data_IF_263524826067
#
_entry.id   IF_263524826067
#
_cell.length_a   1.000
_cell.length_b   1.000
_cell.length_c   1.000
_cell.angle_alpha   90.00
_cell.angle_beta   90.00
_cell.angle_gamma   90.00
#
_symmetry.space_group_name_H-M   'P 1'
#
loop_
_entity.id
_entity.type
_entity.pdbx_description
1 polymer ?
#
# COMPACT_ATOMS: atom_id res chain seq x y z
N UNK A 1 78.74 -1.57 -65.85
CA UNK A 1 79.01 -0.16 -66.10
C UNK A 1 77.77 0.27 -66.37
N UNK A 2 76.81 0.77 -66.27
CA UNK A 2 74.90 1.28 -66.94
C UNK A 2 75.45 2.24 -67.67
N UNK A 3 74.73 2.34 -68.75
CA UNK A 3 74.55 3.22 -69.84
C UNK A 3 73.26 3.21 -70.20
N UNK A 4 72.63 4.48 -70.46
CA UNK A 4 71.65 5.05 -70.30
C UNK A 4 70.49 4.71 -71.88
N UNK A 5 69.52 4.43 -71.85
CA UNK A 5 68.52 5.21 -72.92
C UNK A 5 67.22 5.61 -71.98
N UNK A 6 67.04 6.60 -72.63
CA UNK A 6 65.51 7.63 -72.01
C UNK A 6 64.41 6.87 -72.85
N UNK A 7 63.53 7.30 -72.14
CA UNK A 7 62.32 6.92 -73.41
C UNK A 7 61.31 8.60 -72.54
N UNK A 8 61.22 8.97 -73.54
CA UNK A 8 60.65 10.46 -73.36
C UNK A 8 58.95 9.66 -73.62
N UNK A 9 57.91 10.21 -72.85
CA UNK A 9 56.22 9.73 -72.57
C UNK A 9 55.81 11.04 -72.56
N UNK A 10 54.72 11.59 -73.41
CA UNK A 10 54.49 12.84 -72.94
C UNK A 10 52.92 12.59 -72.06
N UNK A 11 52.56 13.51 -71.42
CA UNK A 11 51.26 13.26 -70.26
C UNK A 11 50.92 15.36 -70.77
N UNK A 12 49.43 14.55 -71.51
CA UNK A 12 48.56 15.73 -71.41
C UNK A 12 47.51 15.99 -70.56
N UNK A 13 47.78 17.37 -70.50
CA UNK A 13 46.85 18.08 -69.39
C UNK A 13 45.37 17.85 -69.84
N UNK A 14 44.67 17.43 -68.87
CA UNK A 14 43.28 17.63 -68.95
C UNK A 14 42.81 18.23 -67.34
N UNK A 15 42.53 19.46 -67.71
CA UNK A 15 41.83 20.47 -66.40
C UNK A 15 40.28 19.93 -65.90
N UNK A 16 39.99 19.46 -64.71
CA UNK A 16 38.73 18.94 -64.71
C UNK A 16 38.05 20.31 -63.12
N UNK A 17 36.81 20.72 -63.48
CA UNK A 17 36.56 21.43 -62.49
C UNK A 17 36.52 21.66 -61.03
N UNK A 18 37.42 22.57 -60.44
CA UNK A 18 37.26 22.57 -59.09
C UNK A 18 35.94 22.30 -58.55
N UNK A 19 35.73 21.58 -57.91
CA UNK A 19 34.21 21.70 -56.70
C UNK A 19 34.80 22.22 -55.30
N UNK A 20 33.91 23.44 -54.95
CA UNK A 20 34.20 23.75 -54.14
C UNK A 20 32.81 22.96 -52.90
N UNK A 21 33.87 22.16 -51.93
CA UNK A 21 33.08 21.81 -51.11
C UNK A 21 33.11 22.91 -49.64
N UNK A 22 31.47 22.98 -50.01
CA UNK A 22 31.36 23.96 -48.71
C UNK A 22 31.00 23.60 -47.47
N UNK A 23 31.58 24.27 -46.12
CA UNK A 23 31.38 23.60 -44.64
C UNK A 23 30.28 22.47 -44.68
N UNK A 24 30.33 21.14 -44.28
CA UNK A 24 29.28 20.36 -44.23
C UNK A 24 28.85 21.20 -42.87
N UNK A 25 27.40 21.47 -43.49
CA UNK A 25 26.42 21.88 -41.85
C UNK A 25 26.54 20.50 -40.72
N UNK A 26 27.25 20.81 -39.49
CA UNK A 26 27.15 19.92 -38.54
C UNK A 26 25.68 19.58 -38.06
N UNK A 27 25.29 18.69 -38.00
CA UNK A 27 23.55 18.18 -37.43
C UNK A 27 23.85 18.34 -36.69
N UNK A 28 23.03 19.11 -35.39
CA UNK A 28 22.83 19.21 -34.04
C UNK A 28 22.51 18.09 -33.80
N UNK A 29 23.47 17.18 -33.09
CA UNK A 29 23.58 16.32 -32.24
C UNK A 29 22.20 16.55 -31.28
N UNK A 30 21.02 15.93 -31.69
CA UNK A 30 19.77 16.13 -31.23
C UNK A 30 20.14 15.50 -29.33
N UNK A 31 19.34 17.04 -28.62
CA UNK A 31 18.92 16.58 -27.16
C UNK A 31 19.27 15.33 -26.90
N UNK A 32 20.29 14.51 -26.24
CA UNK A 32 20.42 13.37 -25.35
C UNK A 32 19.62 14.16 -24.49
N UNK A 33 18.05 13.28 -24.51
CA UNK A 33 17.34 13.73 -23.41
C UNK A 33 18.63 13.27 -21.57
N UNK A 34 18.50 14.40 -20.91
CA UNK A 34 19.22 13.64 -19.68
C UNK A 34 18.11 13.09 -19.44
N UNK A 35 18.75 11.36 -19.07
CA UNK A 35 18.35 10.46 -18.14
C UNK A 35 17.70 11.01 -16.68
N UNK A 36 16.54 10.83 -16.66
CA UNK A 36 15.51 11.46 -15.26
C UNK A 36 16.34 9.81 -14.27
N UNK A 37 16.74 10.74 -13.35
CA UNK A 37 17.38 9.91 -12.64
C UNK A 37 15.91 9.94 -11.51
N UNK A 38 15.94 8.04 -10.80
CA UNK A 38 14.74 7.92 -10.51
C UNK A 38 14.71 8.35 -8.91
N UNK A 39 13.67 8.77 -8.68
CA UNK A 39 13.46 9.12 -7.48
C UNK A 39 13.58 8.34 -6.48
N UNK A 40 13.98 8.38 -5.15
CA UNK A 40 13.90 7.08 -4.33
C UNK A 40 12.67 6.18 -3.53
N UNK A 41 11.85 6.39 -4.18
CA UNK A 41 10.52 5.96 -4.11
C UNK A 41 10.34 4.72 -5.12
N UNK A 42 10.71 5.20 -6.81
CA UNK A 42 10.80 4.17 -7.71
C UNK A 42 11.97 3.23 -7.22
N UNK A 43 13.07 3.40 -6.68
CA UNK A 43 14.27 2.85 -6.14
C UNK A 43 13.89 1.86 -5.51
N UNK A 44 13.32 2.31 -3.99
CA UNK A 44 12.31 1.50 -3.32
C UNK A 44 11.78 0.21 -4.26
N UNK A 45 11.01 1.26 -4.99
CA UNK A 45 9.70 0.04 -5.32
C UNK A 45 10.42 -1.08 -6.60
N UNK A 46 11.72 -0.75 -7.50
CA UNK A 46 12.72 -1.68 -7.84
C UNK A 46 12.98 -3.05 -6.83
N UNK A 47 13.56 -2.36 -5.64
CA UNK A 47 13.83 -3.16 -4.61
C UNK A 47 12.84 -4.68 -4.27
N UNK A 48 11.63 -3.89 -3.86
CA UNK A 48 10.42 -4.43 -3.70
C UNK A 48 10.09 -5.17 -4.73
N UNK A 49 10.33 -5.32 -5.93
CA UNK A 49 9.58 -5.68 -7.42
C UNK A 49 10.84 -6.73 -7.34
N UNK A 50 11.94 -6.44 -7.11
CA UNK A 50 12.64 -7.90 -7.08
C UNK A 50 12.61 -8.36 -6.42
N UNK A 51 12.83 -8.29 -5.01
CA UNK A 51 12.90 -8.98 -4.05
C UNK A 51 11.66 -10.13 -3.69
N UNK A 52 10.48 -9.95 -4.13
CA UNK A 52 9.08 -10.45 -4.02
C UNK A 52 9.15 -11.25 -4.99
N UNK A 53 10.00 -11.25 -6.25
CA UNK A 53 10.35 -11.93 -7.40
C UNK A 53 11.39 -13.29 -6.99
N UNK A 54 11.98 -13.00 -6.60
CA UNK A 54 12.93 -14.02 -5.79
C UNK A 54 12.67 -14.84 -4.77
N UNK A 55 11.64 -14.65 -4.12
CA UNK A 55 11.05 -15.18 -3.01
C UNK A 55 9.61 -15.52 -2.92
N UNK A 56 9.02 -15.74 -3.94
CA UNK A 56 7.96 -16.00 -4.95
C UNK A 56 6.39 -15.26 -3.91
N UNK A 57 6.77 -13.81 -3.59
CA UNK A 57 6.27 -13.05 -3.20
C UNK A 57 4.84 -12.62 -3.62
N UNK A 58 3.80 -12.40 -3.57
CA UNK A 58 3.17 -11.53 -4.64
C UNK A 58 3.10 -9.91 -3.72
N UNK A 59 3.61 -8.96 -4.79
CA UNK A 59 4.07 -7.23 -5.14
C UNK A 59 3.62 -6.48 -4.37
N UNK A 60 2.05 -6.85 -4.47
CA UNK A 60 1.07 -5.95 -3.67
C UNK A 60 0.97 -6.46 -1.90
N UNK A 61 1.70 -7.60 -1.75
CA UNK A 61 1.28 -8.12 -0.48
C UNK A 61 2.90 -7.53 0.03
N UNK A 62 4.60 -7.43 -0.62
CA UNK A 62 5.50 -7.08 0.07
C UNK A 62 5.30 -5.88 0.35
N UNK A 63 4.55 -5.22 -0.62
CA UNK A 63 4.60 -3.43 -1.23
C UNK A 63 3.86 -2.93 0.12
N UNK A 64 2.75 -3.62 0.92
CA UNK A 64 1.67 -3.14 1.63
C UNK A 64 2.05 -3.33 2.85
N UNK A 65 3.48 -4.55 3.39
CA UNK A 65 4.16 -4.82 4.16
C UNK A 65 5.54 -3.85 5.04
N UNK A 66 5.93 -3.40 3.97
CA UNK A 66 6.52 -2.05 4.41
C UNK A 66 5.98 -0.31 3.73
N UNK A 67 5.02 -0.61 2.97
CA UNK A 67 4.35 0.20 3.64
C UNK A 67 4.07 0.89 4.73
N UNK A 68 2.99 -0.50 5.31
CA UNK A 68 2.69 -0.58 6.82
C UNK A 68 3.72 -0.40 8.11
N UNK A 69 5.02 -1.01 7.64
CA UNK A 69 6.18 -0.68 8.92
C UNK A 69 6.61 0.76 8.64
N UNK A 70 6.91 1.47 7.88
CA UNK A 70 7.78 2.47 7.37
C UNK A 70 7.24 3.90 7.14
N UNK A 71 6.30 3.36 5.85
CA UNK A 71 6.23 4.29 5.00
C UNK A 71 6.81 4.66 3.80
N UNK A 72 7.92 3.38 3.69
CA UNK A 72 9.12 3.95 2.46
C UNK A 72 9.74 4.73 3.18
N UNK A 73 10.37 4.73 4.49
CA UNK A 73 10.82 5.77 4.78
C UNK A 73 11.95 4.51 5.37
N UNK A 74 13.32 4.84 5.31
CA UNK A 74 14.33 3.93 6.01
C UNK A 74 15.08 4.39 7.17
N UNK A 75 15.49 5.41 7.27
CA UNK A 75 15.95 6.31 8.74
C UNK A 75 14.57 6.24 10.08
N UNK A 76 13.98 5.06 9.65
CA UNK A 76 12.93 4.95 10.91
C UNK A 76 13.20 3.80 12.29
N UNK A 77 12.81 4.35 13.33
CA UNK A 77 13.03 3.43 14.64
C UNK A 77 11.94 3.80 15.16
N UNK A 78 11.12 2.52 15.71
CA UNK A 78 10.23 2.42 16.40
C UNK A 78 10.38 2.93 17.92
N UNK A 79 8.91 2.84 18.99
CA UNK A 79 9.34 3.11 20.67
C UNK A 79 10.01 2.02 21.18
N UNK A 80 9.29 0.53 19.68
CA UNK A 80 9.90 -0.53 20.65
C UNK A 80 11.49 -0.69 20.42
N UNK A 81 12.25 -0.31 19.20
CA UNK A 81 13.47 -0.35 19.02
C UNK A 81 13.32 -0.99 17.65
N UNK A 82 12.40 -1.04 16.84
CA UNK A 82 12.10 -1.66 15.72
C UNK A 82 13.11 -0.75 14.25
N UNK A 83 14.08 -1.14 13.39
CA UNK A 83 14.75 -0.55 12.86
C UNK A 83 14.58 -0.77 10.95
N UNK A 84 14.59 0.55 10.75
CA UNK A 84 14.67 0.47 8.97
C UNK A 84 13.40 0.82 8.26
N UNK A 85 13.21 0.27 6.63
CA UNK A 85 12.22 0.79 6.34
C UNK A 85 11.19 -0.87 6.13
N UNK A 86 12.26 -1.68 6.69
CA UNK A 86 11.07 -3.03 6.77
C UNK A 86 11.45 -3.28 8.63
N UNK A 87 11.18 -2.58 9.62
CA UNK A 87 11.12 -2.39 10.96
C UNK A 87 11.62 -3.88 11.63
N UNK A 88 12.96 -4.35 11.25
CA UNK A 88 13.62 -5.18 12.25
C UNK A 88 13.84 -4.85 13.58
N UNK A 89 13.27 -5.40 14.67
CA UNK A 89 13.93 -5.61 15.50
C UNK A 89 15.38 -6.02 15.62
N UNK A 90 16.15 -5.59 17.09
CA UNK A 90 17.70 -5.76 16.51
C UNK A 90 17.60 -7.08 16.54
N UNK A 91 17.69 -8.09 17.51
CA UNK A 91 17.17 -9.53 17.51
C UNK A 91 17.49 -10.03 16.45
N UNK A 92 16.20 -9.76 15.85
CA UNK A 92 15.67 -10.52 14.11
C UNK A 92 16.40 -9.97 13.17
N UNK A 93 17.64 -8.36 13.57
CA UNK A 93 18.17 -8.37 12.61
C UNK A 93 19.42 -8.88 12.49
N UNK A 94 20.09 -9.50 13.79
CA UNK A 94 20.88 -10.20 13.57
C UNK A 94 20.97 -11.52 13.31
N UNK A 95 19.83 -12.17 13.40
CA UNK A 95 19.31 -13.38 12.84
C UNK A 95 19.60 -13.49 11.75
N UNK A 96 18.81 -12.82 10.90
CA UNK A 96 18.86 -12.56 9.66
C UNK A 96 19.95 -11.78 8.65
N UNK A 97 21.03 -11.79 9.58
CA UNK A 97 22.73 -11.39 8.97
C UNK A 97 22.40 -10.06 8.50
N UNK A 98 21.20 -9.17 9.03
CA UNK A 98 21.85 -7.75 8.56
C UNK A 98 22.61 -7.16 9.60
N UNK A 99 24.33 -6.75 8.64
CA UNK A 99 25.15 -5.54 8.90
C UNK A 99 24.23 -4.14 9.40
N UNK A 100 23.82 -3.92 8.49
CA UNK A 100 22.68 -2.38 8.62
C UNK A 100 20.81 -2.74 8.58
N UNK A 101 20.11 -2.55 9.51
CA UNK A 101 18.56 -2.93 8.86
C UNK A 101 18.61 -1.49 8.84
N UNK A 102 19.09 -0.24 8.57
CA UNK A 102 18.53 0.82 7.98
C UNK A 102 18.83 1.26 6.35
N UNK A 103 19.50 0.16 5.58
CA UNK A 103 19.97 -0.28 4.09
C UNK A 103 19.02 -0.82 3.55
N UNK A 104 18.21 -0.30 3.07
CA UNK A 104 16.71 -0.37 2.57
C UNK A 104 16.68 -1.81 1.68
N UNK A 105 17.63 -1.61 0.58
CA UNK A 105 17.76 -3.45 -0.17
C UNK A 105 18.07 -4.27 0.48
N UNK A 106 19.26 -4.29 1.38
CA UNK A 106 19.56 -5.58 2.59
C UNK A 106 18.20 -6.04 3.32
N UNK A 107 17.44 -4.97 3.65
CA UNK A 107 16.05 -4.91 4.97
C UNK A 107 15.28 -5.39 4.12
N UNK A 108 14.61 -5.13 2.82
CA UNK A 108 13.36 -5.68 1.85
C UNK A 108 13.68 -7.02 1.15
N UNK A 109 14.99 -7.59 0.65
CA UNK A 109 15.49 -8.69 0.50
C UNK A 109 15.14 -9.47 1.72
N UNK A 110 15.84 -9.19 3.17
CA UNK A 110 15.56 -10.36 4.22
C UNK A 110 14.38 -10.38 4.76
N UNK A 111 13.57 -9.10 4.67
CA UNK A 111 12.06 -8.94 4.97
C UNK A 111 11.71 -10.11 3.96
N UNK A 112 11.82 -10.14 2.70
CA UNK A 112 11.17 -11.08 1.60
C UNK A 112 11.72 -12.40 1.97
N UNK A 113 12.84 -12.43 2.34
CA UNK A 113 13.43 -14.13 2.77
C UNK A 113 12.72 -14.44 4.29
N UNK A 114 12.51 -13.66 5.40
CA UNK A 114 12.00 -14.04 6.33
C UNK A 114 10.41 -14.21 6.53
N UNK A 115 9.48 -13.49 5.30
CA UNK A 115 8.23 -14.09 4.84
C UNK A 115 8.07 -15.23 4.31
N UNK A 116 9.13 -15.95 3.81
CA UNK A 116 9.16 -16.92 3.15
C UNK A 116 9.63 -18.44 4.19
N UNK A 117 9.80 -17.61 5.20
CA UNK A 117 10.32 -18.95 6.42
C UNK A 117 8.91 -19.14 6.95
N UNK A 118 8.50 -17.43 7.23
CA UNK A 118 7.04 -17.46 8.24
C UNK A 118 6.11 -18.27 7.37
N UNK A 119 6.22 -18.00 5.86
CA UNK A 119 4.69 -18.81 5.41
C UNK A 119 5.28 -20.31 5.29
N UNK A 120 6.60 -20.75 5.06
CA UNK A 120 6.73 -22.44 5.41
C UNK A 120 6.19 -22.68 6.71
N UNK A 121 6.84 -22.04 8.17
CA UNK A 121 6.55 -22.40 9.14
C UNK A 121 4.58 -22.50 9.40
N UNK A 122 4.13 -21.42 9.00
CA UNK A 122 2.61 -21.25 9.30
C UNK A 122 1.58 -21.54 7.98
N UNK A 123 2.12 -21.70 7.29
CA UNK A 123 1.42 -22.60 5.90
C UNK A 123 0.72 -21.32 4.94
N UNK A 124 0.60 -20.27 5.69
CA UNK A 124 -0.34 -19.15 4.28
C UNK A 124 0.91 -18.07 4.57
N UNK A 125 0.11 -16.96 3.72
CA UNK A 125 1.25 -15.45 3.89
C UNK A 125 -0.07 -15.01 4.37
N UNK A 126 -1.36 -15.10 5.58
CA UNK A 126 -1.89 -14.00 6.35
C UNK A 126 -1.15 -14.33 7.60
N UNK A 127 -0.96 -15.56 7.95
CA UNK A 127 -0.24 -16.25 8.97
C UNK A 127 1.11 -15.96 9.02
N UNK A 128 1.99 -15.87 7.94
CA UNK A 128 2.97 -15.15 7.90
C UNK A 128 3.26 -13.82 8.47
N UNK A 129 2.25 -13.20 7.76
CA UNK A 129 1.80 -11.51 8.30
C UNK A 129 1.60 -11.14 9.66
N UNK A 130 0.70 -12.28 10.29
CA UNK A 130 0.95 -12.02 11.47
C UNK A 130 2.00 -12.10 12.63
N UNK A 131 2.94 -13.51 12.17
CA UNK A 131 3.96 -14.18 12.69
C UNK A 131 4.94 -12.67 12.57
N UNK A 132 5.14 -11.98 11.49
CA UNK A 132 6.16 -10.96 11.44
C UNK A 132 6.15 -10.06 12.33
N UNK A 133 4.77 -9.15 11.99
CA UNK A 133 4.31 -8.33 13.34
C UNK A 133 4.62 -8.36 14.80
N UNK A 134 3.52 -9.58 15.20
CA UNK A 134 3.43 -10.53 16.12
C UNK A 134 4.12 -11.03 16.82
N UNK A 135 5.24 -11.78 16.03
CA UNK A 135 6.17 -12.77 16.55
C UNK A 135 5.71 -14.24 16.30
N UNK A 136 6.75 -14.89 16.33
CA UNK A 136 6.00 -16.52 15.35
C UNK A 136 5.70 -17.27 16.90
N UNK A 137 6.27 -17.42 17.99
CA UNK A 137 5.54 -17.90 19.02
C UNK A 137 4.47 -17.44 19.70
N UNK A 138 3.90 -15.99 19.39
CA UNK A 138 2.71 -15.90 19.97
C UNK A 138 1.48 -15.96 19.13
N UNK A 139 1.87 -16.61 17.45
CA UNK A 139 1.35 -16.90 16.45
C UNK A 139 1.29 -18.37 16.95
N UNK A 140 1.94 -18.94 16.89
CA UNK A 140 1.78 -20.42 17.79
C UNK A 140 0.73 -20.64 19.24
N UNK A 141 1.28 -19.69 19.69
CA UNK A 141 0.26 -19.54 21.21
C UNK A 141 -1.44 -19.23 20.72
N UNK A 142 -1.49 -18.48 19.78
CA UNK A 142 -2.61 -17.51 19.33
C UNK A 142 -3.27 -18.98 18.49
N UNK A 143 -2.76 -19.74 17.57
CA UNK A 143 -3.21 -21.09 17.04
C UNK A 143 -3.18 -22.40 17.74
N UNK A 144 -2.61 -22.74 18.72
CA UNK A 144 -2.91 -23.58 19.55
C UNK A 144 -4.23 -23.35 20.73
N UNK A 145 -4.49 -22.26 20.92
CA UNK A 145 -5.15 -21.74 21.67
C UNK A 145 -4.86 -21.28 23.20
N UNK A 146 -3.40 -21.74 23.21
CA UNK A 146 -2.84 -21.64 24.69
C UNK A 146 -2.60 -19.67 24.78
N UNK A 147 -2.61 -19.11 24.06
CA UNK A 147 -2.91 -17.37 24.13
C UNK A 147 -3.45 -16.77 22.76
N UNK A 148 -3.87 -15.15 22.78
CA UNK A 148 -4.62 -14.19 22.24
C UNK A 148 -3.38 -13.56 20.98
N UNK A 149 -4.17 -13.03 20.10
CA UNK A 149 -3.31 -12.35 18.92
C UNK A 149 -4.01 -10.87 19.19
N UNK A 150 -2.61 -9.92 19.13
CA UNK A 150 -2.79 -8.24 20.11
C UNK A 150 -3.68 -7.85 18.71
N UNK A 151 -4.67 -6.75 18.76
CA UNK A 151 -5.31 -5.99 17.53
C UNK A 151 -4.61 -5.47 17.08
N UNK A 152 -3.33 -4.86 17.29
CA UNK A 152 -2.34 -4.74 16.36
C UNK A 152 -1.93 -4.98 15.30
N UNK A 153 -1.50 -6.69 15.51
CA UNK A 153 -1.27 -8.02 14.90
C UNK A 153 -2.41 -7.92 14.15
N UNK A 154 -3.84 -7.59 14.87
CA UNK A 154 -4.80 -8.40 13.61
C UNK A 154 -5.06 -6.73 12.50
N UNK A 155 -4.87 -5.79 13.02
CA UNK A 155 -4.87 -5.06 11.99
C UNK A 155 -3.90 -4.78 11.03
N UNK A 156 -2.94 -4.86 11.31
CA UNK A 156 -1.78 -5.31 10.57
C UNK A 156 -1.91 -5.98 8.98
N UNK A 157 -2.69 -7.70 9.74
CA UNK A 157 -2.62 -8.69 8.35
C UNK A 157 -3.66 -7.87 8.03
N UNK A 158 -4.74 -7.54 8.29
CA UNK A 158 -6.63 -7.20 7.79
C UNK A 158 -5.89 -5.84 6.96
N UNK A 159 -4.41 -5.03 6.88
CA UNK A 159 -3.90 -4.06 6.18
C UNK A 159 -3.55 -4.52 5.09
N UNK A 160 -2.72 -5.38 5.08
CA UNK A 160 -2.08 -6.06 3.64
C UNK A 160 -2.75 -7.53 2.95
N UNK A 161 -3.69 -8.14 3.39
CA UNK A 161 -4.04 -8.95 3.27
C UNK A 161 -5.73 -8.29 2.86
N UNK A 162 -6.52 -7.63 3.06
CA UNK A 162 -7.44 -7.03 3.17
C UNK A 162 -8.67 -8.56 3.93
N UNK A 163 -8.08 -9.26 4.59
CA UNK A 163 -8.61 -10.37 5.45
C UNK A 163 -8.61 -10.39 6.88
N UNK A 164 -9.32 -10.62 7.75
CA UNK A 164 -9.16 -10.68 9.22
C UNK A 164 -8.21 -11.81 9.50
N UNK A 165 -7.27 -11.60 10.51
CA UNK A 165 -6.27 -12.69 10.83
C UNK A 165 -7.06 -14.10 11.42
N UNK A 166 -7.99 -14.02 11.96
CA UNK A 166 -8.67 -15.82 12.10
C UNK A 166 -9.38 -16.68 10.48
N UNK A 167 -9.41 -15.43 10.07
CA UNK A 167 -9.94 -15.92 8.42
C UNK A 167 -8.70 -16.88 7.58
N UNK A 168 -7.69 -16.76 8.35
CA UNK A 168 -6.42 -17.29 7.45
C UNK A 168 -6.20 -18.80 8.26
N UNK A 169 -7.02 -18.84 9.69
CA UNK A 169 -6.68 -20.61 10.48
C UNK A 169 -7.26 -21.56 9.68
N UNK A 170 -6.90 -22.49 9.41
CA UNK A 170 -7.34 -23.61 8.05
C UNK A 170 -7.83 -23.35 6.87
N UNK A 171 -6.82 -21.88 6.42
CA UNK A 171 -7.14 -21.92 4.72
C UNK A 171 -6.26 -22.29 4.39
N UNK A 172 -6.10 -23.23 3.10
CA UNK A 172 -5.50 -23.34 2.04
C UNK A 172 -4.24 -22.87 1.31
N UNK A 173 -5.15 -21.60 1.04
CA UNK A 173 -5.16 -20.87 0.06
C UNK A 173 -3.74 -19.90 0.24
N UNK A 174 -2.45 -19.73 -0.22
CA UNK A 174 -1.95 -18.76 -0.68
C UNK A 174 -1.78 -17.79 -1.68
N UNK A 175 -2.02 -16.69 -0.65
CA UNK A 175 -2.19 -15.61 -1.40
C UNK A 175 -3.28 -14.62 -1.10
N UNK A 176 -3.54 -12.68 -1.13
CA UNK A 176 -4.42 -12.29 -1.19
C UNK A 176 -5.47 -12.84 -1.96
N UNK A 177 -6.43 -12.83 -1.94
CA UNK A 177 -8.01 -12.93 -2.90
C UNK A 177 -7.30 -11.63 -4.00
N UNK A 178 -7.20 -11.46 -4.97
CA UNK A 178 -6.96 -10.88 -6.37
C UNK A 178 -8.61 -10.98 -6.54
N UNK A 179 -8.85 -8.94 -6.55
CA UNK A 179 -10.19 -9.10 -7.16
C UNK A 179 -10.04 -9.65 -8.71
N UNK A 180 -10.66 -10.42 -8.91
CA UNK A 180 -11.09 -10.85 -10.26
C UNK A 180 -10.90 -9.92 -11.26
N UNK A 181 -11.00 -8.90 -11.09
CA UNK A 181 -11.18 -7.40 -12.32
C UNK A 181 -9.35 -7.13 -12.33
N UNK A 182 -8.40 -8.03 -11.36
CA UNK A 182 -7.40 -7.54 -11.91
C UNK A 182 -6.18 -8.03 -11.90
N UNK A 183 -6.75 -9.15 -12.78
CA UNK A 183 -6.08 -10.26 -13.66
C UNK A 183 -5.13 -10.19 -15.02
N UNK A 184 -5.61 -9.01 -15.52
CA UNK A 184 -4.28 -8.72 -16.67
C UNK A 184 -3.46 -8.13 -16.96
N UNK A 185 -2.57 -7.26 -15.86
CA UNK A 185 -1.41 -7.20 -15.78
C UNK A 185 -0.91 -7.17 -14.68
N UNK A 186 0.56 -7.37 -14.56
CA UNK A 186 1.70 -7.60 -13.63
C UNK A 186 1.29 -6.67 -12.16
N UNK A 187 0.91 -6.12 -11.00
CA UNK A 187 0.84 -5.46 -10.01
C UNK A 187 2.23 -5.19 -10.04
N UNK A 188 2.53 -3.64 -10.18
CA UNK A 188 3.57 -2.85 -9.89
C UNK A 188 3.66 -2.09 -8.34
N UNK A 189 4.57 -2.11 -7.74
CA UNK A 189 4.57 -1.53 -6.32
C UNK A 189 4.13 -0.34 -6.31
N UNK A 190 4.84 0.70 -7.46
CA UNK A 190 4.27 1.84 -7.28
C UNK A 190 2.71 2.23 -7.68
N UNK A 191 1.68 1.39 -8.38
CA UNK A 191 0.31 1.57 -8.31
C UNK A 191 -0.51 1.13 -6.77
N UNK A 192 0.17 0.27 -6.51
CA UNK A 192 0.21 -0.03 -4.80
C UNK A 192 0.27 1.26 -3.89
N UNK A 193 1.39 1.66 -4.07
CA UNK A 193 2.01 2.63 -3.00
C UNK A 193 1.29 4.22 -3.52
N UNK A 194 0.63 4.04 -5.19
CA UNK A 194 -0.06 5.19 -5.63
C UNK A 194 -1.67 5.11 -4.40
N UNK A 195 -2.07 3.58 -4.63
CA UNK A 195 -3.49 3.91 -4.12
C UNK A 195 -3.28 4.09 -2.24
N UNK A 196 -2.16 3.18 -1.81
CA UNK A 196 -2.05 3.59 -0.37
C UNK A 196 -1.59 5.36 -0.05
N UNK A 197 -1.15 5.70 -1.18
CA UNK A 197 -0.92 7.05 -0.83
C UNK A 197 -2.00 8.01 -0.77
N UNK A 198 -3.02 7.48 -1.53
CA UNK A 198 -4.48 8.14 -2.34
C UNK A 198 -5.40 8.82 -1.20
N UNK A 199 -5.60 9.63 -1.20
CA UNK A 199 -6.62 9.91 -0.02
C UNK A 199 -7.76 9.48 -0.16
N UNK A 200 -8.37 8.63 1.00
CA UNK A 200 -9.64 8.03 1.23
C UNK A 200 -10.51 8.64 0.54
N UNK A 201 -11.07 7.64 -0.70
CA UNK A 201 -12.21 8.74 -1.90
C UNK A 201 -13.35 8.73 -0.80
N UNK A 202 -12.91 10.27 -0.22
CA UNK A 202 -14.54 10.81 0.35
C UNK A 202 -15.24 10.67 -0.99
N UNK A 203 -16.31 9.66 -1.39
CA UNK A 203 -17.63 10.17 -1.97
C UNK A 203 -18.04 11.31 -1.55
N UNK A 204 -17.80 12.35 -1.88
CA UNK A 204 -18.92 13.38 -1.55
C UNK A 204 -20.08 12.79 -1.75
N UNK A 205 -20.96 13.52 -0.29
CA UNK A 205 -22.26 13.52 -0.32
C UNK A 205 -22.40 14.40 -1.22
N UNK A 206 -22.94 14.34 -1.98
CA UNK A 206 -23.41 15.28 -2.92
C UNK A 206 -24.68 15.79 -2.15
N UNK A 207 -24.12 16.89 -1.66
CA UNK A 207 -25.19 18.33 -0.45
C UNK A 207 -24.60 18.99 0.38
N UNK A 208 -24.59 19.89 0.50
CA UNK A 208 -24.68 20.37 2.37
C UNK A 208 -25.06 18.82 3.25
N UNK A 209 -24.49 18.31 4.10
CA UNK A 209 -24.48 17.49 5.10
C UNK A 209 -26.16 17.18 6.06
N UNK A 210 -26.99 16.24 5.57
CA UNK A 210 -28.41 16.80 5.62
C UNK A 210 -28.20 16.41 7.19
N UNK A 211 -29.15 17.64 7.84
CA UNK A 211 -29.74 17.93 9.53
C UNK A 211 -30.73 17.01 9.21
N UNK A 212 -31.35 16.02 10.10
CA UNK A 212 -32.62 15.80 10.54
C UNK A 212 -32.56 15.68 12.40
N UNK A 213 -33.71 16.28 12.79
CA UNK A 213 -33.82 15.89 14.17
C UNK A 213 -34.20 14.56 14.91
N UNK A 214 -33.47 13.44 13.82
CA UNK A 214 -33.74 12.31 14.47
C UNK A 214 -32.50 11.52 13.71
N UNK A 215 -31.87 10.45 14.32
CA UNK A 215 -30.94 9.41 13.57
C UNK A 215 -30.50 8.34 14.51
N UNK A 216 -30.52 6.92 12.72
CA UNK A 216 -29.74 5.78 13.50
C UNK A 216 -28.34 6.00 13.46
N UNK A 217 -28.13 5.96 15.03
CA UNK A 217 -25.95 6.48 15.14
C UNK A 217 -25.43 5.05 14.82
N UNK A 218 -24.92 4.51 14.04
CA UNK A 218 -24.32 3.36 13.30
C UNK A 218 -22.35 3.73 13.50
N UNK A 219 -22.34 4.60 13.61
CA UNK A 219 -20.94 4.26 13.89
C UNK A 219 -20.32 5.85 14.74
N UNK A 220 -19.03 5.65 15.33
CA UNK A 220 -18.65 6.93 16.35
C UNK A 220 -17.15 7.03 16.52
N UNK A 221 -16.24 7.79 16.22
CA UNK A 221 -14.48 8.04 16.10
C UNK A 221 -14.15 9.21 16.73
N UNK A 222 -13.10 9.72 17.60
CA UNK A 222 -12.14 11.08 17.74
C UNK A 222 -11.77 11.78 16.77
N UNK A 223 -11.94 10.64 15.42
CA UNK A 223 -11.86 11.37 13.86
C UNK A 223 -12.72 11.37 13.01
N UNK A 224 -13.04 12.99 12.79
CA UNK A 224 -14.20 12.78 11.44
C UNK A 224 -14.23 12.15 10.29
N UNK A 225 -12.81 12.08 9.43
CA UNK A 225 -12.16 11.11 8.39
C UNK A 225 -12.40 9.72 8.86
N UNK A 226 -12.08 9.21 10.24
CA UNK A 226 -12.43 7.95 10.89
C UNK A 226 -13.62 7.56 10.82
N UNK A 227 -14.18 8.23 11.23
CA UNK A 227 -15.77 7.84 11.33
C UNK A 227 -16.43 7.54 10.21
N UNK A 228 -16.43 8.32 9.08
CA UNK A 228 -16.99 8.61 7.87
C UNK A 228 -16.22 7.31 7.30
N UNK A 229 -15.19 7.07 7.28
CA UNK A 229 -14.51 6.03 6.54
C UNK A 229 -15.05 4.64 7.43
N UNK A 230 -15.07 4.68 8.81
CA UNK A 230 -16.52 3.47 9.35
C UNK A 230 -17.36 3.49 8.83
N UNK A 231 -18.66 4.22 8.36
CA UNK A 231 -19.80 4.25 8.11
C UNK A 231 -19.75 4.00 6.26
N UNK A 232 -18.47 4.58 5.81
CA UNK A 232 -18.28 3.76 4.26
C UNK A 232 -18.37 2.70 4.42
N UNK A 233 -17.80 1.36 4.97
CA UNK A 233 -17.29 0.44 5.27
C UNK A 233 -18.60 -0.51 5.66
N UNK A 234 -19.54 0.47 6.69
CA UNK A 234 -21.01 0.17 7.06
C UNK A 234 -21.72 -0.29 5.74
N UNK A 235 -21.96 0.75 4.65
CA UNK A 235 -22.33 0.86 3.63
C UNK A 235 -22.20 -0.19 2.54
N UNK A 236 -21.00 -0.73 2.63
CA UNK A 236 -20.95 -1.72 1.82
C UNK A 236 -21.30 -3.12 2.38
N UNK A 237 -21.06 -2.96 3.67
CA UNK A 237 -21.65 -4.55 4.30
C UNK A 237 -23.05 -4.27 4.14
N UNK A 238 -24.01 -3.66 5.00
CA UNK A 238 -25.28 -3.69 5.03
C UNK A 238 -26.00 -2.81 4.14
N UNK A 239 -25.62 -3.02 2.46
CA UNK A 239 -25.81 -2.79 1.32
C UNK A 239 -27.43 -2.12 1.50
N UNK A 240 -27.85 -3.36 1.77
CA UNK A 240 -29.64 -3.68 1.58
C UNK A 240 -30.50 -2.69 2.92
N UNK A 241 -29.93 -1.60 4.05
CA UNK A 241 -30.36 -0.85 4.33
C UNK A 241 -29.01 0.38 4.76
N UNK A 242 -28.47 0.37 4.27
CA UNK A 242 -27.18 1.85 3.95
C UNK A 242 -26.76 2.28 2.91
N UNK A 243 -26.76 1.37 1.59
CA UNK A 243 -26.55 1.89 0.37
C UNK A 243 -26.81 3.24 0.20
N UNK A 244 -26.37 4.07 -0.71
CA UNK A 244 -26.65 5.57 -0.45
C UNK A 244 -27.49 6.64 0.37
N UNK A 245 -27.69 5.97 1.79
CA UNK A 245 -28.10 6.62 2.52
C UNK A 245 -26.51 7.70 2.55
N UNK A 246 -27.16 9.10 3.12
CA UNK A 246 -26.69 10.03 3.51
C UNK A 246 -25.54 9.76 4.82
N UNK A 247 -24.77 10.11 5.43
CA UNK A 247 -24.43 10.93 6.67
C UNK A 247 -24.31 11.89 7.22
N UNK A 248 -25.01 12.33 8.32
CA UNK A 248 -25.34 12.89 9.61
C UNK A 248 -24.16 13.19 10.59
N UNK A 249 -23.08 13.79 10.41
CA UNK A 249 -22.26 14.18 11.55
C UNK A 249 -22.03 14.98 12.56
N UNK A 250 -22.19 14.12 13.79
CA UNK A 250 -22.22 14.84 15.35
C UNK A 250 -21.66 14.99 16.42
N UNK A 251 -21.03 16.18 16.33
CA UNK A 251 -19.64 15.91 16.96
C UNK A 251 -20.46 16.44 18.72
N UNK A 252 -20.09 15.40 19.95
CA UNK A 252 -20.36 15.71 20.95
C UNK A 252 -19.16 15.60 21.53
N UNK A 253 -19.26 16.65 22.87
CA UNK A 253 -17.88 16.27 24.08
C UNK A 253 -18.36 16.13 25.22
N UNK A 254 -17.48 15.32 25.75
CA UNK A 254 -17.83 14.71 26.77
C UNK A 254 -16.76 14.63 27.70
N UNK A 255 -17.25 16.02 28.87
CA UNK A 255 -16.31 16.56 29.88
C UNK A 255 -15.94 15.16 30.87
N UNK A 256 -16.09 14.28 30.81
CA UNK A 256 -15.56 12.97 31.91
C UNK A 256 -14.83 12.16 31.19
N UNK A 257 -14.85 12.30 29.67
CA UNK A 257 -14.01 11.67 28.81
C UNK A 257 -12.84 12.23 28.01
N UNK A 258 -12.60 13.80 28.71
CA UNK A 258 -11.83 14.97 28.31
C UNK A 258 -12.27 15.97 27.70
N UNK A 259 -11.39 16.57 26.88
CA UNK A 259 -11.65 17.84 25.77
C UNK A 259 -12.11 17.47 24.40
N UNK A 260 -11.09 16.67 24.07
CA UNK A 260 -11.65 15.90 22.55
C UNK A 260 -13.03 15.45 21.94
N UNK A 261 -13.55 16.29 20.81
CA UNK A 261 -14.59 15.82 20.36
C UNK A 261 -14.84 14.56 19.63
N UNK A 262 -15.50 14.20 20.00
CA UNK A 262 -16.65 12.34 19.52
C UNK A 262 -17.02 12.78 18.58
N UNK A 263 -16.85 12.63 17.33
CA UNK A 263 -17.89 12.35 16.13
C UNK A 263 -18.37 11.09 15.84
N UNK A 264 -20.11 11.23 16.05
CA UNK A 264 -21.25 10.41 16.03
C UNK A 264 -21.42 10.32 14.49
N UNK A 265 -21.57 9.29 13.80
CA UNK A 265 -22.22 9.27 12.28
C UNK A 265 -23.85 8.63 12.51
N UNK A 266 -24.42 9.20 11.91
CA UNK A 266 -25.86 8.50 11.91
C UNK A 266 -26.68 8.90 10.63
N UNK A 267 -27.86 8.11 10.39
CA UNK A 267 -28.23 7.96 9.24
C UNK A 267 -29.37 9.35 9.48
N UNK A 268 -29.38 10.24 9.12
CA UNK A 268 -30.51 11.63 9.19
C UNK A 268 -32.31 10.76 9.29
N UNK A 269 -32.85 11.34 9.88
CA UNK A 269 -34.14 10.58 10.09
C UNK A 269 -35.13 11.92 10.88
N UNK A 270 -36.25 11.79 9.78
CA UNK A 270 -37.23 13.17 10.85
C UNK A 270 -38.00 12.84 11.67
N UNK A 271 -38.39 11.16 12.04
CA UNK A 271 -38.92 10.71 13.11
C UNK A 271 -38.31 9.82 13.59
N UNK A 272 -38.46 9.75 14.95
CA UNK A 272 -37.85 8.73 15.80
C UNK A 272 -37.88 7.41 15.61
N UNK A 273 -39.28 7.35 15.07
CA UNK A 273 -39.78 5.50 14.27
C UNK A 273 -39.14 5.34 12.91
N UNK A 274 -38.89 6.53 11.94
CA UNK A 274 -37.67 6.21 11.13
C UNK A 274 -36.34 6.04 11.38
N UNK A 275 -36.09 6.43 11.98
CA UNK A 275 -34.69 5.70 12.98
C UNK A 275 -34.84 4.94 13.69
N UNK A 276 -36.02 3.99 14.01
CA UNK A 276 -36.27 3.39 14.79
C UNK A 276 -35.91 2.04 13.53
N UNK A 277 -36.64 2.20 12.54
CA UNK A 277 -36.91 1.05 11.54
C UNK A 277 -35.30 0.96 10.97
N UNK A 278 -35.02 1.99 10.68
CA UNK A 278 -33.04 1.63 10.17
C UNK A 278 -32.17 1.01 11.44
N UNK A 279 -32.70 1.08 12.72
CA UNK A 279 -32.07 0.56 13.53
C UNK A 279 -32.49 -1.02 13.71
N UNK A 280 -33.62 -0.84 13.70
CA UNK A 280 -34.03 -2.65 13.60
C UNK A 280 -33.96 -3.43 12.57
N UNK A 281 -33.50 -3.35 11.34
CA UNK A 281 -33.75 -3.94 10.36
C UNK A 281 -31.71 -3.34 10.12
N UNK A 282 -30.93 -2.99 10.59
CA UNK A 282 -29.28 -3.32 11.08
C UNK A 282 -29.08 -4.57 12.41
N UNK A 283 -29.83 -4.32 13.64
CA UNK A 283 -29.58 -4.97 13.97
C UNK A 283 -30.14 -6.50 13.88
N UNK A 284 -30.97 -6.55 13.42
CA UNK A 284 -31.51 -8.02 12.55
C UNK A 284 -30.63 -8.33 12.05
N UNK A 285 -29.50 -7.56 11.26
CA UNK A 285 -28.02 -7.81 9.99
C UNK A 285 -27.19 -8.26 11.24
N UNK A 286 -27.09 -7.59 12.12
CA UNK A 286 -26.03 -8.20 13.48
C UNK A 286 -24.98 -7.10 13.64
N UNK A 287 -25.58 -5.96 13.32
CA UNK A 287 -25.39 -4.24 13.58
C UNK A 287 -25.74 -3.65 15.04
N UNK A 288 -24.57 -2.97 15.39
CA UNK A 288 -25.06 -2.20 16.44
C UNK A 288 -25.78 -0.74 15.46
N UNK A 289 -26.71 -0.56 15.90
CA UNK A 289 -27.30 0.67 16.55
C UNK A 289 -28.02 1.11 17.19
N UNK A 290 -27.92 2.74 17.68
CA UNK A 290 -28.57 3.53 18.53
C UNK A 290 -29.48 4.26 17.98
N UNK A 291 -30.78 4.77 18.25
CA UNK A 291 -31.59 5.73 18.07
C UNK A 291 -31.02 7.29 18.71
N UNK A 292 -31.00 8.01 17.82
CA UNK A 292 -30.51 9.56 18.75
C UNK A 292 -31.33 10.41 18.58
N UNK A 293 -32.06 11.77 19.27
CA UNK A 293 -32.07 12.74 19.13
C UNK A 293 -30.65 13.61 18.95
N UNK A 294 -30.63 14.32 17.10
CA UNK A 294 -29.57 15.65 16.76
C UNK A 294 -29.58 16.33 17.90
#
# INVERSE_FOLDING_TARGET
MKRLAAVLLLVSAAAGPVLIHGPAAARPLGDASAAKVPTHRELICAHVEAAAGDHDLPVAFLTRLIWRESSFRPGVVSPKGAQGIAQFMPATAAERGLADPFEPEAAIDAAASFLTDLRRAFGNLGLAAAAYNGGPNRVADWLSGSGGLPAETQRFVSFITGRAAGDWKGSAESGPVADPRESARPVRCASVVAALAAPARVVPAVGPAPTAPWGAQVAGHFSKDRALAIYARLQQRYEDVLAGRPAMVVGTRNRSRGAAVFFNVRVPAETQEAAGDVCARLKKAGAACIVRKS
#
